data_IF_366685399487
#
_entry.id   IF_366685399487
#
_cell.length_a   1.000
_cell.length_b   1.000
_cell.length_c   1.000
_cell.angle_alpha   90.00
_cell.angle_beta   90.00
_cell.angle_gamma   90.00
#
_symmetry.space_group_name_H-M   'P 1'
#
loop_
_entity.id
_entity.type
_entity.pdbx_description
1 polymer ?
#
# COMPACT_ATOMS: atom_id res chain seq x y z
N UNK A 1 6.74 -3.29 7.81
CA UNK A 1 7.13 -4.21 6.49
C UNK A 1 6.07 -5.76 7.37
N UNK A 2 4.65 -5.71 6.36
CA UNK A 2 4.42 -6.90 6.66
C UNK A 2 4.21 -7.92 6.19
N UNK A 3 5.68 -8.47 6.93
CA UNK A 3 5.96 -9.81 6.31
C UNK A 3 5.77 -10.71 7.78
N UNK A 4 5.77 -12.43 8.24
CA UNK A 4 4.79 -12.65 8.99
C UNK A 4 5.99 -13.71 8.89
N UNK A 5 6.78 -14.11 9.94
CA UNK A 5 7.40 -15.44 10.26
C UNK A 5 6.71 -16.07 10.43
N UNK A 6 7.03 -17.61 10.76
CA UNK A 6 6.50 -18.55 11.46
C UNK A 6 7.35 -19.92 11.43
N UNK A 7 6.80 -20.45 12.87
CA UNK A 7 7.77 -22.14 13.23
C UNK A 7 6.89 -23.07 13.14
N UNK A 8 7.26 -24.19 11.99
CA UNK A 8 6.04 -25.12 12.07
C UNK A 8 6.09 -26.23 13.26
N UNK A 9 4.75 -26.56 13.92
CA UNK A 9 5.44 -27.18 15.39
C UNK A 9 6.37 -28.39 15.56
N UNK A 10 6.67 -29.11 13.94
CA UNK A 10 7.30 -30.26 13.87
C UNK A 10 8.47 -30.12 13.04
N UNK A 11 8.72 -28.33 13.30
CA UNK A 11 10.30 -28.22 12.62
C UNK A 11 10.91 -27.56 12.72
N UNK A 12 12.44 -27.35 12.79
CA UNK A 12 13.13 -26.51 13.16
C UNK A 12 13.64 -24.52 12.22
N UNK A 13 12.65 -25.22 11.24
CA UNK A 13 12.74 -24.01 10.19
C UNK A 13 11.99 -23.35 10.02
N UNK A 14 12.42 -22.14 10.31
CA UNK A 14 11.51 -20.70 9.58
C UNK A 14 11.20 -20.18 8.31
N UNK A 15 9.75 -20.16 8.36
CA UNK A 15 8.75 -19.56 7.22
C UNK A 15 8.47 -18.09 7.43
N UNK A 16 7.76 -17.93 6.08
CA UNK A 16 7.51 -16.64 5.69
C UNK A 16 6.55 -16.71 5.25
N UNK A 17 5.22 -15.55 5.59
CA UNK A 17 4.35 -15.59 4.52
C UNK A 17 4.32 -13.89 4.33
N UNK A 18 3.27 -13.00 3.05
CA UNK A 18 3.64 -12.20 3.19
C UNK A 18 2.49 -11.70 1.86
N UNK A 19 1.72 -10.59 1.69
CA UNK A 19 0.59 -10.42 0.47
C UNK A 19 1.39 -9.03 -0.12
N UNK A 20 1.75 -9.36 -1.39
CA UNK A 20 2.20 -8.38 -2.05
C UNK A 20 1.88 -7.96 -3.30
N UNK A 21 1.29 -7.01 -3.22
CA UNK A 21 0.50 -6.48 -4.48
C UNK A 21 -1.05 -7.16 -4.41
N UNK A 22 -1.65 -7.97 -3.37
CA UNK A 22 -2.55 -8.44 -3.75
C UNK A 22 -2.17 -10.30 -4.00
N UNK A 23 -1.03 -10.88 -4.36
CA UNK A 23 -0.21 -11.84 -4.56
C UNK A 23 0.52 -12.31 -3.39
N UNK A 24 0.17 -13.97 -2.74
CA UNK A 24 0.61 -14.32 -1.99
C UNK A 24 1.75 -14.98 -1.45
N UNK A 25 3.06 -14.44 -1.39
CA UNK A 25 4.28 -14.86 -1.27
C UNK A 25 4.33 -15.46 -0.74
N UNK A 26 4.78 -16.67 0.02
CA UNK A 26 4.97 -17.83 0.84
C UNK A 26 6.76 -18.64 0.67
N UNK A 27 7.23 -18.89 1.21
CA UNK A 27 8.34 -19.85 1.69
C UNK A 27 9.07 -20.74 2.35
N UNK A 28 10.14 -20.99 2.36
CA UNK A 28 10.90 -21.51 3.51
C UNK A 28 12.03 -20.47 3.49
N UNK A 29 12.66 -20.35 4.54
CA UNK A 29 13.84 -18.91 5.16
C UNK A 29 15.02 -20.02 5.14
N UNK A 30 15.20 -21.26 5.41
CA UNK A 30 15.80 -22.18 5.66
C UNK A 30 16.85 -21.94 6.50
N UNK A 31 16.40 -21.14 7.54
CA UNK A 31 16.67 -20.50 9.02
C UNK A 31 16.44 -21.37 10.13
N UNK A 32 17.48 -21.29 11.19
CA UNK A 32 16.45 -21.86 12.78
C UNK A 32 16.12 -20.74 13.59
N UNK A 33 17.32 -19.74 13.56
CA UNK A 33 17.44 -18.38 14.07
C UNK A 33 16.56 -17.30 13.73
N UNK A 34 15.58 -16.98 14.99
CA UNK A 34 14.40 -16.46 14.66
C UNK A 34 14.95 -14.84 13.73
N UNK A 35 15.85 -14.00 14.62
CA UNK A 35 16.89 -12.73 14.00
C UNK A 35 16.78 -12.80 12.42
N UNK A 36 17.84 -14.07 12.29
CA UNK A 36 18.02 -14.14 10.79
C UNK A 36 16.83 -14.60 9.87
N UNK A 37 15.92 -15.24 9.76
CA UNK A 37 15.16 -15.58 9.40
C UNK A 37 13.78 -14.20 9.32
N UNK A 38 13.38 -13.45 10.03
CA UNK A 38 13.08 -12.17 9.82
C UNK A 38 14.17 -11.14 8.89
N UNK A 39 15.23 -11.31 9.30
CA UNK A 39 15.94 -9.80 8.54
C UNK A 39 15.98 -10.93 6.84
N UNK A 40 16.24 -12.20 6.50
CA UNK A 40 15.46 -12.40 5.63
C UNK A 40 14.45 -12.53 4.50
N UNK A 41 13.46 -12.93 5.85
CA UNK A 41 11.94 -12.47 5.25
C UNK A 41 11.83 -10.59 4.48
N UNK A 42 12.40 -10.17 5.81
CA UNK A 42 12.15 -8.55 5.12
C UNK A 42 13.34 -8.72 3.57
N UNK A 43 14.76 -9.32 3.16
CA UNK A 43 15.01 -8.86 2.28
C UNK A 43 13.77 -9.36 1.02
N UNK A 44 13.44 -10.66 1.38
CA UNK A 44 12.59 -11.41 0.39
C UNK A 44 11.24 -10.51 0.03
N UNK A 45 10.33 -9.83 0.85
CA UNK A 45 10.05 -8.79 0.89
C UNK A 45 10.22 -7.67 0.18
N UNK A 46 10.97 -7.02 0.29
CA UNK A 46 11.45 -5.70 -0.65
C UNK A 46 11.92 -6.21 -1.65
N UNK A 47 12.10 -7.47 -2.36
CA UNK A 47 12.85 -7.72 -3.79
C UNK A 47 11.19 -8.23 -4.27
N UNK A 48 10.17 -8.26 -4.02
CA UNK A 48 8.74 -9.17 -3.97
C UNK A 48 8.30 -7.92 -4.32
N UNK A 49 8.46 -6.88 -3.33
CA UNK A 49 7.29 -5.65 -3.80
C UNK A 49 8.45 -4.57 -5.21
N UNK A 50 9.63 -4.71 -5.49
CA UNK A 50 10.58 -4.31 -6.17
C UNK A 50 9.90 -5.17 -7.90
N UNK A 51 9.79 -6.23 -7.75
CA UNK A 51 9.44 -6.80 -8.97
C UNK A 51 7.96 -6.68 -9.24
N UNK A 52 7.19 -7.26 -8.17
CA UNK A 52 5.34 -6.53 -8.69
C UNK A 52 5.27 -5.13 -8.73
N UNK A 53 6.35 -4.17 -8.12
CA UNK A 53 5.95 -3.02 -8.97
C UNK A 53 6.68 -2.50 -9.88
N UNK A 54 7.53 -3.42 -10.59
CA UNK A 54 8.34 -3.54 -12.22
C UNK A 54 9.14 -2.15 -11.55
N UNK A 55 10.15 -2.34 -10.48
CA UNK A 55 11.04 -1.78 -9.93
C UNK A 55 10.22 0.22 -9.60
N UNK A 56 8.85 1.09 -9.60
CA UNK A 56 8.16 1.77 -9.31
C UNK A 56 8.35 1.59 -7.62
N UNK A 57 8.23 2.65 -7.05
CA UNK A 57 8.19 2.68 -5.68
C UNK A 57 6.51 2.43 -5.84
N UNK A 58 5.37 1.74 -4.61
CA UNK A 58 4.42 1.60 -4.54
C UNK A 58 3.46 2.88 -4.41
N UNK A 59 2.89 3.32 -5.01
CA UNK A 59 2.39 5.04 -4.89
C UNK A 59 1.60 4.86 -3.24
N UNK A 60 2.18 5.75 -2.55
CA UNK A 60 1.57 5.99 -1.18
C UNK A 60 0.06 6.80 -1.47
N UNK A 61 -0.89 6.76 -0.84
CA UNK A 61 -2.33 6.86 -0.62
C UNK A 61 -2.51 8.47 -1.38
N UNK A 62 -2.08 9.86 -1.05
CA UNK A 62 -1.53 10.83 -0.84
C UNK A 62 -1.20 10.99 -2.80
N UNK A 63 0.23 10.45 -3.28
CA UNK A 63 0.33 10.44 -4.41
C UNK A 63 -0.74 9.44 -5.31
N UNK A 64 -1.44 8.57 -5.32
CA UNK A 64 -2.90 8.10 -5.80
C UNK A 64 -3.92 9.22 -5.93
N UNK A 65 -4.01 9.79 -5.27
CA UNK A 65 -4.92 11.41 -5.72
C UNK A 65 -4.42 12.03 -6.15
N UNK A 66 -3.44 12.56 -5.57
CA UNK A 66 -2.98 13.15 -6.82
C UNK A 66 -2.23 13.44 -8.13
N UNK A 67 -2.12 11.93 -8.53
CA UNK A 67 -2.36 11.57 -10.21
C UNK A 67 -3.78 11.11 -10.54
N UNK A 68 -5.15 10.85 -9.66
CA UNK A 68 -6.55 10.99 -10.00
C UNK A 68 -6.62 12.07 -10.48
N UNK A 69 -6.90 13.49 -9.48
CA UNK A 69 -6.97 14.78 -9.91
C UNK A 69 -6.36 15.13 -11.18
N UNK A 70 -4.92 14.71 -11.53
CA UNK A 70 -3.80 15.36 -12.38
C UNK A 70 -4.60 14.65 -13.80
N UNK A 71 -4.83 13.48 -13.83
CA UNK A 71 -5.60 12.44 -14.77
C UNK A 71 -6.86 13.01 -15.44
N UNK A 72 -7.61 13.54 -13.97
CA UNK A 72 -8.86 13.67 -14.63
C UNK A 72 -8.98 15.20 -14.53
N UNK A 73 -8.57 15.90 -14.92
CA UNK A 73 -8.96 17.34 -14.82
C UNK A 73 -8.81 18.05 -16.21
N UNK A 74 -8.28 17.28 -16.90
CA UNK A 74 -8.87 17.62 -18.46
C UNK A 74 -10.37 17.23 -19.11
N UNK A 75 -11.01 15.69 -18.35
CA UNK A 75 -12.16 15.39 -18.84
C UNK A 75 -13.23 14.59 -17.60
N UNK A 76 -12.58 15.38 -16.65
CA UNK A 76 -14.17 15.07 -15.23
C UNK A 76 -14.36 17.11 -15.28
N UNK A 77 -16.02 16.55 -14.97
CA UNK A 77 -16.59 18.19 -14.19
C UNK A 77 -15.58 18.59 -12.91
N UNK A 78 -16.32 19.39 -12.64
CA UNK A 78 -15.89 20.16 -11.58
C UNK A 78 -15.90 19.69 -10.60
N UNK A 79 -17.79 19.34 -10.36
CA UNK A 79 -18.24 18.82 -9.13
C UNK A 79 -17.25 17.25 -9.03
N UNK A 80 -17.05 16.22 -10.08
CA UNK A 80 -16.41 15.22 -9.65
C UNK A 80 -14.65 15.37 -9.23
N UNK A 81 -14.37 16.06 -9.41
CA UNK A 81 -12.82 17.20 -9.25
C UNK A 81 -13.26 17.18 -7.79
N UNK A 82 -13.96 17.72 -7.37
CA UNK A 82 -14.46 18.26 -5.94
C UNK A 82 -14.61 17.13 -4.89
N UNK A 83 -15.68 16.47 -5.63
CA UNK A 83 -15.77 15.06 -4.77
C UNK A 83 -14.76 14.56 -4.52
N UNK A 84 -13.98 13.94 -5.44
CA UNK A 84 -12.37 13.16 -5.15
C UNK A 84 -11.14 14.19 -4.42
N UNK A 85 -11.81 15.45 -4.35
CA UNK A 85 -10.85 16.29 -3.31
C UNK A 85 -10.78 15.91 -1.86
N UNK A 86 -12.55 15.97 -1.65
CA UNK A 86 -13.46 15.53 -0.77
C UNK A 86 -12.74 14.29 0.22
N UNK A 87 -12.94 13.12 -0.75
CA UNK A 87 -12.54 12.24 -0.19
C UNK A 87 -10.75 12.02 0.05
N UNK A 88 -10.06 12.73 -0.52
CA UNK A 88 -8.81 12.49 -0.20
C UNK A 88 -8.59 13.15 0.94
N UNK A 89 -9.36 14.90 1.62
CA UNK A 89 -9.14 15.44 2.63
C UNK A 89 -9.54 14.50 3.71
N UNK A 90 -10.55 13.74 3.80
CA UNK A 90 -11.48 12.72 4.63
C UNK A 90 -10.16 11.19 4.59
N UNK A 91 -9.52 10.91 3.47
CA UNK A 91 -8.89 9.37 4.35
C UNK A 91 -7.61 10.15 4.62
N UNK A 92 -7.20 11.11 4.28
CA UNK A 92 -5.78 11.69 4.63
C UNK A 92 -5.62 12.67 5.88
N UNK A 93 -6.74 13.35 6.14
CA UNK A 93 -6.42 14.16 7.15
C UNK A 93 -8.09 14.04 8.09
N UNK A 94 -8.56 13.16 7.73
CA UNK A 94 -10.27 12.77 8.65
C UNK A 94 -10.48 14.18 8.47
N UNK A 95 -10.91 15.19 7.61
CA UNK A 95 -11.55 16.06 7.32
C UNK A 95 -12.20 16.59 6.23
N UNK A 96 -13.70 16.80 6.40
CA UNK A 96 -14.25 17.11 5.40
C UNK A 96 -13.65 18.57 5.01
N UNK A 97 -14.08 19.13 4.00
CA UNK A 97 -13.43 20.84 3.62
C UNK A 97 -15.11 21.66 4.33
N UNK A 98 -14.90 22.71 4.58
CA UNK A 98 -15.86 23.91 5.28
C UNK A 98 -16.92 23.56 4.22
N UNK A 99 -18.05 24.10 3.87
CA UNK A 99 -19.04 24.08 3.01
C UNK A 99 -18.66 25.28 2.55
N UNK A 100 -18.85 25.75 1.16
CA UNK A 100 -18.93 27.04 0.72
C UNK A 100 -20.38 26.84 0.52
N UNK A 101 -21.09 28.17 0.76
CA UNK A 101 -22.78 28.11 0.62
C UNK A 101 -22.87 27.81 -1.09
N UNK A 102 -23.43 27.13 -1.10
CA UNK A 102 -24.15 27.44 -2.78
C UNK A 102 -24.51 28.36 -2.76
N UNK A 103 -24.01 29.00 -4.23
CA UNK A 103 -24.15 30.57 -4.21
C UNK A 103 -25.96 30.37 -5.09
N UNK A 104 -26.58 31.26 -3.77
CA UNK A 104 -27.85 31.76 -4.30
C UNK A 104 -27.75 32.40 -5.77
N UNK A 105 -27.94 32.00 -6.71
CA UNK A 105 -27.82 32.56 -8.37
C UNK A 105 -29.20 31.40 -8.55
#
# INVERSE_FOLDING_TARGET
MDVTVFRPRKGNIWHYRSVVIGERVQGSTRLTKRGEAEEFAGRVYSDAVIRASRGEPVPTLAELFNRQLAMHAQTASADHLRSVSVVRLLHLYWRAPKARPLCAC
#
